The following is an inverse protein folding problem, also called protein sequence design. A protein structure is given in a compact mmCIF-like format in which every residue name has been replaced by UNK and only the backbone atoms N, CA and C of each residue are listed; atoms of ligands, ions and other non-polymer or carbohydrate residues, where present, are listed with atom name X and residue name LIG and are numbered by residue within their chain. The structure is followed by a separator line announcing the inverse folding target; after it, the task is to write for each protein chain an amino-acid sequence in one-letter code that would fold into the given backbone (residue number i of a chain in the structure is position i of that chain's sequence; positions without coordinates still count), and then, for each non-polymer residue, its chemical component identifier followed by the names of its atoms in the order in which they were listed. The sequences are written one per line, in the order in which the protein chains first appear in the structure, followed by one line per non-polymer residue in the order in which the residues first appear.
data_IF_732007209272
#
_entry.id   IF_732007209272
#
_cell.length_a   1.000
_cell.length_b   1.000
_cell.length_c   1.000
_cell.angle_alpha   90.00
_cell.angle_beta   90.00
_cell.angle_gamma   90.00
#
_symmetry.space_group_name_H-M   'P 1'
#
loop_
_entity.id
_entity.type
_entity.pdbx_description
1 polymer ?
#
# COMPACT_ATOMS: atom_id res chain seq x y z
N UNK A 1 -25.55 -23.31 31.04
CA UNK A 1 -26.14 -23.51 32.28
C UNK A 1 -25.56 -22.49 33.55
N UNK A 2 -24.28 -22.44 33.43
CA UNK A 2 -23.82 -21.60 34.42
C UNK A 2 -24.65 -20.16 34.58
N UNK A 3 -24.02 -19.77 33.88
CA UNK A 3 -24.58 -17.99 33.57
C UNK A 3 -26.02 -18.03 33.42
N UNK A 4 -26.96 -19.02 33.36
CA UNK A 4 -28.53 -18.57 33.59
C UNK A 4 -28.74 -18.79 35.08
N UNK A 5 -28.07 -20.16 35.97
CA UNK A 5 -27.91 -20.07 37.02
C UNK A 5 -27.81 -18.72 38.28
N UNK A 6 -26.60 -18.10 37.71
CA UNK A 6 -25.73 -17.34 38.26
C UNK A 6 -26.76 -15.70 38.14
N UNK A 7 -27.30 -15.72 37.14
CA UNK A 7 -28.73 -15.10 37.05
C UNK A 7 -30.15 -15.05 38.06
N UNK A 8 -30.04 -15.90 37.93
CA UNK A 8 -31.17 -16.45 38.93
C UNK A 8 -31.21 -16.25 40.28
N UNK A 9 -30.02 -16.45 40.18
CA UNK A 9 -29.85 -16.59 42.26
C UNK A 9 -29.35 -15.55 42.48
N UNK A 10 -28.78 -14.37 41.60
CA UNK A 10 -28.44 -12.72 41.97
C UNK A 10 -29.54 -11.99 42.71
N UNK A 11 -29.13 -11.19 43.73
CA UNK A 11 -29.77 -10.64 44.29
C UNK A 11 -30.38 -9.37 43.12
N UNK A 12 -29.19 -8.81 42.33
CA UNK A 12 -29.49 -7.74 41.88
C UNK A 12 -28.78 -8.06 40.51
N UNK A 13 -29.82 -7.98 39.16
CA UNK A 13 -29.23 -8.25 37.81
C UNK A 13 -29.16 -6.93 37.16
N UNK A 14 -27.81 -6.11 36.76
CA UNK A 14 -28.32 -5.15 35.63
C UNK A 14 -27.44 -5.52 34.21
N UNK A 15 -28.03 -5.78 32.74
CA UNK A 15 -28.07 -6.03 31.82
C UNK A 15 -27.27 -4.71 31.07
N UNK A 16 -26.22 -4.77 29.75
CA UNK A 16 -26.10 -3.88 29.33
C UNK A 16 -27.28 -3.16 28.30
N UNK A 17 -28.17 -4.09 27.77
CA UNK A 17 -29.03 -3.52 27.10
C UNK A 17 -30.58 -4.73 27.41
N UNK A 18 -31.67 -3.74 27.59
CA UNK A 18 -32.73 -5.10 27.80
C UNK A 18 -33.54 -5.42 26.33
N UNK A 19 -32.54 -4.69 25.27
CA UNK A 19 -33.23 -5.21 23.92
C UNK A 19 -32.86 -5.91 23.33
N UNK A 20 -32.71 -7.64 24.31
CA UNK A 20 -32.38 -8.48 24.07
C UNK A 20 -33.37 -9.76 24.42
N UNK A 21 -33.80 -10.85 23.03
CA UNK A 21 -34.69 -11.49 23.48
C UNK A 21 -34.80 -12.42 25.00
N UNK A 22 -33.54 -12.86 24.95
CA UNK A 22 -33.41 -13.62 26.21
C UNK A 22 -33.80 -12.27 27.80
N UNK A 23 -33.91 -11.41 27.94
CA UNK A 23 -34.32 -10.62 29.00
C UNK A 23 -35.54 -10.27 29.05
N UNK A 24 -36.71 -10.58 28.35
CA UNK A 24 -38.01 -10.65 27.86
C UNK A 24 -38.26 -12.62 29.06
N UNK A 25 -37.51 -13.40 28.14
CA UNK A 25 -37.56 -14.60 29.10
C UNK A 25 -36.98 -14.94 30.64
N UNK A 26 -36.00 -13.56 31.09
CA UNK A 26 -35.61 -13.69 32.12
C UNK A 26 -36.83 -12.82 33.10
N UNK A 27 -37.24 -11.36 32.17
CA UNK A 27 -38.29 -10.74 33.05
C UNK A 27 -39.76 -11.89 32.92
N UNK A 28 -40.03 -12.42 32.30
CA UNK A 28 -41.16 -13.68 32.10
C UNK A 28 -41.27 -14.70 33.33
N UNK A 29 -39.90 -14.85 33.96
CA UNK A 29 -39.09 -15.79 35.24
C UNK A 29 -39.73 -14.88 36.54
N UNK A 30 -39.48 -13.91 36.54
CA UNK A 30 -40.38 -13.18 37.68
C UNK A 30 -38.63 -12.31 37.89
N UNK A 31 -37.99 -12.23 36.98
CA UNK A 31 -36.19 -11.44 37.86
C UNK A 31 -36.78 -10.28 37.54
N UNK A 32 -36.30 -9.36 38.32
CA UNK A 32 -36.08 -7.61 38.28
C UNK A 32 -35.04 -6.81 37.29
N UNK A 33 -34.85 -6.54 36.45
CA UNK A 33 -33.54 -6.48 35.76
C UNK A 33 -33.79 -5.07 35.41
N UNK A 34 -32.40 -4.76 35.70
CA UNK A 34 -32.12 -2.74 35.47
C UNK A 34 -31.26 -3.10 33.72
N UNK A 35 -31.49 -1.92 33.64
CA UNK A 35 -30.46 -1.74 32.16
C UNK A 35 -30.20 -0.43 32.01
N UNK A 36 -29.12 -0.52 30.74
CA UNK A 36 -28.05 0.76 31.06
C UNK A 36 -28.56 1.40 29.33
N UNK A 37 -29.43 1.44 28.96
CA UNK A 37 -30.53 2.01 28.03
C UNK A 37 -30.35 2.82 27.94
N UNK A 38 -30.68 3.73 28.64
CA UNK A 38 -30.97 5.01 29.25
C UNK A 38 -29.27 5.95 28.83
N UNK A 39 -27.90 4.95 28.82
CA UNK A 39 -27.11 5.98 28.67
C UNK A 39 -27.03 6.10 27.00
N UNK A 40 -27.22 4.91 26.45
CA UNK A 40 -27.53 4.95 24.85
C UNK A 40 -27.80 5.98 24.31
N UNK A 41 -29.34 6.44 25.16
CA UNK A 41 -30.20 7.76 24.37
C UNK A 41 -29.68 9.05 24.88
N UNK A 42 -28.40 8.85 25.86
CA UNK A 42 -28.24 10.79 26.37
C UNK A 42 -26.81 10.63 26.25
N UNK A 43 -25.87 10.17 25.82
CA UNK A 43 -24.57 9.99 25.19
C UNK A 43 -24.05 10.01 23.70
N UNK A 44 -23.38 10.57 23.45
CA UNK A 44 -23.05 11.04 22.20
C UNK A 44 -22.42 10.40 21.40
N UNK A 45 -21.48 9.18 21.71
CA UNK A 45 -20.94 8.11 20.65
C UNK A 45 -20.44 6.62 21.84
N UNK A 46 -20.39 5.77 21.08
CA UNK A 46 -20.25 4.51 21.95
C UNK A 46 -19.25 4.44 23.09
N UNK A 47 -18.21 5.03 22.49
CA UNK A 47 -16.96 5.42 23.51
C UNK A 47 -17.77 5.97 25.30
N UNK A 48 -18.00 7.07 24.83
CA UNK A 48 -18.46 7.41 26.31
C UNK A 48 -19.57 6.66 26.89
N UNK A 49 -20.49 6.34 26.26
CA UNK A 49 -21.17 4.99 26.82
C UNK A 49 -20.61 4.08 27.07
N UNK A 50 -19.80 3.94 26.50
CA UNK A 50 -18.85 2.23 27.34
C UNK A 50 -18.06 2.58 28.87
N UNK A 51 -18.09 4.07 28.33
CA UNK A 51 -17.06 4.58 29.95
C UNK A 51 -18.03 4.30 31.32
N UNK A 52 -18.99 5.32 30.61
CA UNK A 52 -19.76 5.10 31.70
C UNK A 52 -21.04 3.91 32.07
N UNK A 53 -20.77 3.31 31.29
CA UNK A 53 -21.64 1.82 31.68
C UNK A 53 -20.62 1.45 32.79
N UNK A 54 -19.41 1.16 32.29
CA UNK A 54 -17.89 0.85 33.08
C UNK A 54 -18.02 1.19 34.38
N UNK A 55 -18.16 2.46 34.78
CA UNK A 55 -18.30 3.40 36.04
C UNK A 55 -19.15 2.88 37.04
N UNK A 56 -20.17 2.76 35.92
CA UNK A 56 -21.32 2.27 37.50
C UNK A 56 -21.31 1.23 37.24
N UNK A 57 -21.23 0.23 36.68
CA UNK A 57 -21.26 -1.51 37.05
C UNK A 57 -20.50 -1.43 38.20
N UNK A 58 -18.98 -0.91 38.21
CA UNK A 58 -18.04 -0.58 39.43
C UNK A 58 -18.13 0.18 40.37
N UNK A 59 -19.19 1.27 40.38
CA UNK A 59 -20.00 1.43 41.99
C UNK A 59 -21.11 0.67 42.31
N UNK A 60 -21.36 0.11 41.62
CA UNK A 60 -22.93 -0.79 41.78
C UNK A 60 -21.82 -2.14 42.80
N UNK A 61 -21.12 -2.57 42.21
CA UNK A 61 -20.17 -3.73 42.41
C UNK A 61 -19.22 -3.24 43.97
N UNK A 62 -18.88 -2.44 43.95
CA UNK A 62 -19.24 -1.82 45.51
C UNK A 62 -19.97 -1.60 46.79
N UNK A 63 -21.22 -1.35 46.39
CA UNK A 63 -22.29 -1.08 47.15
C UNK A 63 -22.90 -2.56 47.10
N UNK A 64 -22.85 -3.38 46.34
CA UNK A 64 -23.58 -4.48 46.52
C UNK A 64 -22.99 -5.87 45.82
N UNK A 65 -22.66 -6.63 46.82
CA UNK A 65 -21.54 -7.73 46.52
C UNK A 65 -21.99 -9.00 45.82
N UNK A 66 -22.97 -9.09 45.70
CA UNK A 66 -23.79 -9.93 44.70
C UNK A 66 -24.66 -9.71 43.35
N UNK A 67 -23.77 -8.15 43.27
CA UNK A 67 -24.06 -7.60 42.09
C UNK A 67 -23.64 -8.16 40.71
N UNK A 68 -24.46 -8.76 39.81
CA UNK A 68 -24.13 -9.73 38.44
C UNK A 68 -24.54 -8.43 37.22
N UNK A 69 -23.61 -8.13 36.61
CA UNK A 69 -23.46 -7.62 35.58
C UNK A 69 -23.38 -8.53 34.03
N UNK A 70 -24.66 -8.57 33.68
CA UNK A 70 -25.19 -9.74 32.16
C UNK A 70 -25.02 -8.57 30.95
N UNK A 71 -24.28 -9.65 29.78
CA UNK A 71 -23.68 -9.12 28.64
C UNK A 71 -24.44 -10.13 27.69
N UNK A 72 -24.91 -9.71 26.33
CA UNK A 72 -25.16 -11.10 25.41
C UNK A 72 -24.27 -11.68 24.89
N UNK A 73 -24.40 -12.70 24.92
CA UNK A 73 -23.45 -13.71 24.14
C UNK A 73 -22.42 -13.91 25.47
N UNK A 74 -20.69 -14.09 24.91
CA UNK A 74 -19.48 -14.33 25.81
C UNK A 74 -18.66 -12.77 26.01
N UNK A 75 -18.81 -13.09 27.32
CA UNK A 75 -18.28 -11.89 28.05
C UNK A 75 -16.91 -11.43 27.53
N UNK A 76 -16.36 -12.25 27.14
CA UNK A 76 -14.75 -11.77 25.86
C UNK A 76 -15.13 -11.66 24.54
N UNK A 77 -16.45 -11.27 23.89
CA UNK A 77 -16.42 -11.51 22.27
C UNK A 77 -17.34 -10.30 22.10
N UNK A 78 -16.98 -8.97 21.54
CA UNK A 78 -17.58 -8.02 21.13
C UNK A 78 -17.75 -7.04 21.91
N UNK A 79 -17.71 -7.43 23.78
CA UNK A 79 -17.86 -6.54 24.74
C UNK A 79 -16.88 -5.92 25.33
N UNK A 80 -16.44 -4.49 24.77
CA UNK A 80 -16.04 -3.27 25.15
C UNK A 80 -16.37 -2.75 26.48
N UNK A 81 -17.39 -3.11 27.16
CA UNK A 81 -17.73 -2.74 28.25
C UNK A 81 -17.06 -3.63 29.91
N UNK A 82 -16.59 -4.25 29.55
CA UNK A 82 -16.19 -5.92 29.49
C UNK A 82 -14.79 -5.42 30.05
N UNK A 83 -14.35 -5.41 28.99
CA UNK A 83 -12.88 -5.01 29.33
C UNK A 83 -12.25 -4.05 29.75
N UNK A 84 -13.24 -2.83 29.71
CA UNK A 84 -13.08 -1.49 30.63
C UNK A 84 -13.25 -1.67 31.98
N UNK A 85 -14.19 -2.52 32.73
CA UNK A 85 -14.40 -3.24 33.77
C UNK A 85 -13.63 -3.66 34.10
N UNK A 86 -12.68 -4.73 33.36
CA UNK A 86 -11.39 -5.85 34.26
C UNK A 86 -10.29 -5.11 34.73
N UNK A 87 -9.77 -3.96 33.70
CA UNK A 87 -8.94 -2.82 33.66
C UNK A 87 -8.91 -2.23 34.72
N UNK A 88 -10.20 -1.22 35.01
CA UNK A 88 -10.55 -0.95 35.95
C UNK A 88 -10.83 -1.53 37.65
N UNK A 89 -11.45 -2.62 37.54
CA UNK A 89 -11.75 -3.44 38.89
C UNK A 89 -10.55 -3.97 39.27
N UNK A 90 -9.04 -4.37 38.33
CA UNK A 90 -8.04 -4.31 39.04
C UNK A 90 -7.23 -3.25 39.47
N UNK A 91 -7.00 -2.14 39.57
CA UNK A 91 -6.79 -0.71 39.61
C UNK A 91 -7.72 -0.46 41.37
N UNK A 92 -8.94 -0.72 41.50
CA UNK A 92 -9.63 -0.50 42.29
C UNK A 92 -9.58 -1.71 43.39
N UNK A 93 -9.07 -2.53 42.77
CA UNK A 93 -9.33 -3.85 44.31
C UNK A 93 -10.63 -4.91 44.06
N UNK A 94 -11.54 -4.59 43.23
CA UNK A 94 -12.61 -5.14 42.98
C UNK A 94 -12.65 -6.51 42.59
N UNK A 95 -12.71 -7.75 42.92
CA UNK A 95 -12.90 -8.88 42.23
C UNK A 95 -13.88 -9.17 41.54
N UNK A 96 -13.41 -9.84 40.40
CA UNK A 96 -14.49 -10.14 39.53
C UNK A 96 -13.89 -11.58 38.68
N UNK A 97 -15.68 -12.30 39.20
CA UNK A 97 -15.77 -13.56 38.47
C UNK A 97 -16.59 -13.28 37.23
N UNK A 98 -15.99 -14.19 36.14
CA UNK A 98 -16.60 -14.24 34.63
C UNK A 98 -16.83 -15.81 34.77
N UNK A 99 -18.65 -15.63 34.53
CA UNK A 99 -19.21 -16.58 34.09
C UNK A 99 -19.34 -16.95 32.44
N UNK A 100 -18.53 -17.83 31.88
CA UNK A 100 -18.76 -18.07 30.13
C UNK A 100 -19.89 -18.30 29.88
N UNK A 101 -20.50 -17.74 28.79
CA UNK A 101 -21.84 -18.17 28.34
C UNK A 101 -21.79 -18.96 26.62
N UNK A 102 -22.30 -19.09 26.29
CA UNK A 102 -22.38 -19.45 24.43
C UNK A 102 -22.26 -18.02 23.81
N UNK A 103 -21.42 -17.64 22.80
CA UNK A 103 -21.26 -16.55 22.29
C UNK A 103 -22.13 -16.68 21.10
N UNK A 104 -22.07 -15.23 20.17
CA UNK A 104 -23.06 -15.67 18.99
C UNK A 104 -22.28 -16.48 18.08
N UNK A 105 -20.96 -16.25 18.03
CA UNK A 105 -19.94 -16.85 16.98
C UNK A 105 -20.54 -18.25 16.92
N UNK A 106 -20.62 -18.98 17.93
CA UNK A 106 -21.32 -20.99 17.41
C UNK A 106 -22.62 -20.52 16.91
N UNK A 107 -23.73 -19.40 17.35
CA UNK A 107 -25.13 -19.35 17.04
C UNK A 107 -24.87 -19.01 15.62
N UNK A 108 -24.00 -18.23 15.20
CA UNK A 108 -23.64 -18.36 13.62
C UNK A 108 -23.48 -19.14 12.96
N UNK A 109 -22.23 -20.10 13.08
CA UNK A 109 -21.64 -20.89 12.68
C UNK A 109 -22.39 -22.29 12.89
N UNK A 110 -23.70 -22.50 13.83
CA UNK A 110 -24.78 -23.28 13.47
C UNK A 110 -25.82 -23.05 12.36
N UNK A 111 -26.02 -21.92 12.17
CA UNK A 111 -27.29 -21.09 11.53
C UNK A 111 -26.64 -21.51 10.42
N UNK A 112 -25.45 -20.61 9.96
CA UNK A 112 -24.84 -20.74 9.15
C UNK A 112 -24.30 -22.24 8.10
N UNK A 113 -23.98 -23.28 8.95
CA UNK A 113 -24.06 -24.76 8.65
C UNK A 113 -22.49 -24.68 7.75
N UNK A 114 -21.78 -23.91 8.97
CA UNK A 114 -20.32 -24.06 8.60
C UNK A 114 -19.48 -24.29 9.14
N UNK A 115 -18.35 -24.96 9.03
CA UNK A 115 -17.73 -26.14 10.00
C UNK A 115 -16.21 -24.93 9.89
N UNK A 116 -15.58 -25.02 11.04
CA UNK A 116 -14.20 -23.85 10.99
C UNK A 116 -13.05 -25.19 11.51
N UNK A 117 -12.28 -25.54 10.56
CA UNK A 117 -11.05 -26.45 10.94
C UNK A 117 -10.04 -26.19 10.68
N UNK A 118 -9.61 -25.01 10.57
CA UNK A 118 -8.66 -24.20 11.13
C UNK A 118 -8.74 -22.51 11.29
N UNK A 119 -9.04 -21.81 10.79
CA UNK A 119 -8.68 -20.15 11.02
C UNK A 119 -10.38 -19.47 10.45
N UNK A 120 -10.71 -18.59 11.05
CA UNK A 120 -12.06 -17.55 11.33
C UNK A 120 -11.62 -16.00 11.79
N UNK A 121 -11.71 -15.36 10.83
CA UNK A 121 -11.59 -14.23 11.27
C UNK A 121 -12.97 -13.61 12.04
N UNK A 122 -12.99 -12.64 13.16
CA UNK A 122 -13.95 -12.19 13.39
C UNK A 122 -13.92 -10.43 13.92
N UNK A 123 -14.39 -9.84 12.98
CA UNK A 123 -13.87 -8.39 12.93
C UNK A 123 -15.55 -7.83 12.85
N UNK A 124 -15.41 -6.32 13.64
CA UNK A 124 -15.85 -5.60 13.85
C UNK A 124 -16.23 -4.54 12.81
N UNK A 125 -17.81 -4.28 12.19
CA UNK A 125 -18.30 -3.58 11.17
C UNK A 125 -18.06 -2.06 11.07
N UNK A 126 -17.81 -1.46 12.29
CA UNK A 126 -17.80 -0.50 12.92
C UNK A 126 -16.21 0.23 12.35
N UNK A 127 -15.22 -1.15 12.70
CA UNK A 127 -13.73 -0.83 12.68
C UNK A 127 -13.47 -1.68 11.27
N UNK A 128 -13.89 -1.87 10.61
CA UNK A 128 -13.41 -2.43 9.55
C UNK A 128 -12.77 -2.08 8.31
N UNK A 129 -11.24 -2.24 7.65
CA UNK A 129 -10.81 -1.81 6.57
C UNK A 129 -9.78 -2.86 6.13
N UNK A 130 -9.88 -2.35 4.51
CA UNK A 130 -9.24 -3.80 3.83
C UNK A 130 -7.77 -4.59 4.30
N UNK A 131 -7.25 -3.52 4.99
CA UNK A 131 -5.83 -4.40 5.67
C UNK A 131 -6.48 -5.51 6.20
N UNK A 132 -7.48 -5.59 7.09
CA UNK A 132 -8.03 -6.56 8.18
C UNK A 132 -8.36 -7.50 7.39
N UNK A 133 -8.77 -7.59 6.31
CA UNK A 133 -9.23 -8.56 5.23
C UNK A 133 -8.26 -9.35 4.37
N UNK A 134 -8.97 -11.14 4.77
CA UNK A 134 -8.18 -12.19 4.08
C UNK A 134 -9.16 -12.99 3.51
N UNK A 135 -9.28 -12.79 2.18
CA UNK A 135 -10.29 -13.70 0.98
C UNK A 135 -10.18 -15.22 1.58
N UNK A 136 -8.96 -15.53 1.91
CA UNK A 136 -8.61 -16.90 2.04
C UNK A 136 -9.27 -17.71 3.27
N UNK A 137 -9.82 -16.67 4.37
CA UNK A 137 -10.07 -17.13 5.58
C UNK A 137 -11.27 -16.63 5.86
N UNK A 138 -12.62 -17.42 6.38
CA UNK A 138 -13.93 -17.74 6.57
C UNK A 138 -13.82 -16.34 7.35
N UNK A 139 -14.80 -15.45 7.18
CA UNK A 139 -15.06 -13.71 8.06
C UNK A 139 -16.26 -14.10 8.49
N UNK A 140 -16.55 -13.78 9.32
CA UNK A 140 -17.41 -13.49 10.57
C UNK A 140 -17.50 -11.58 10.99
N UNK A 141 -18.36 -11.00 10.09
CA UNK A 141 -18.62 -9.32 10.79
C UNK A 141 -19.37 -9.27 11.70
N UNK A 142 -19.63 -8.41 13.07
CA UNK A 142 -20.41 -8.47 13.82
C UNK A 142 -20.63 -7.16 13.82
N UNK A 143 -21.25 -6.30 14.70
CA UNK A 143 -21.80 -4.83 14.64
C UNK A 143 -22.44 -4.53 13.21
N UNK A 144 -23.25 -5.33 12.04
CA UNK A 144 -23.90 -4.74 11.45
C UNK A 144 -25.14 -4.45 11.33
N UNK A 145 -25.10 -3.49 12.29
CA UNK A 145 -26.46 -3.16 13.18
C UNK A 145 -27.42 -2.01 12.33
N UNK A 146 -27.15 -1.53 11.02
CA UNK A 146 -27.45 -0.88 10.11
C UNK A 146 -27.38 -1.07 8.66
N UNK A 147 -28.14 -0.48 7.74
CA UNK A 147 -27.88 -0.84 6.01
C UNK A 147 -26.73 0.07 6.14
N UNK A 148 -26.48 1.40 6.71
CA UNK A 148 -25.55 2.44 6.20
C UNK A 148 -23.86 1.35 6.75
N UNK A 149 -24.46 0.86 8.06
CA UNK A 149 -22.82 0.02 8.17
C UNK A 149 -22.62 -1.28 7.35
N UNK A 150 -24.00 -1.91 7.27
CA UNK A 150 -23.71 -2.80 5.81
C UNK A 150 -23.39 -2.56 4.51
N UNK A 151 -23.57 -1.28 4.31
CA UNK A 151 -23.18 -0.31 2.89
C UNK A 151 -21.29 -0.42 2.56
N UNK A 152 -21.33 0.16 4.21
CA UNK A 152 -20.01 0.59 4.10
C UNK A 152 -19.01 -0.61 4.24
N UNK A 153 -19.26 -1.69 4.83
CA UNK A 153 -18.76 -2.90 5.17
C UNK A 153 -18.46 -3.59 4.06
N UNK A 154 -19.78 -3.81 2.78
CA UNK A 154 -19.71 -4.11 1.54
C UNK A 154 -18.93 -3.45 0.65
N UNK A 155 -18.61 -2.10 0.56
CA UNK A 155 -17.39 -1.55 0.02
C UNK A 155 -15.76 -2.04 0.50
N UNK A 156 -15.98 -2.11 1.69
CA UNK A 156 -14.42 -2.72 1.99
C UNK A 156 -14.30 -3.88 1.22
N UNK A 157 -15.39 -4.29 2.06
CA UNK A 157 -15.09 -5.97 1.50
C UNK A 157 -14.75 -6.63 -0.03
N UNK A 158 -15.73 -5.52 -1.08
CA UNK A 158 -15.50 -5.99 -2.40
C UNK A 158 -14.01 -5.69 -3.16
N UNK A 159 -13.39 -4.83 -2.21
CA UNK A 159 -11.97 -4.72 -2.89
C UNK A 159 -11.06 -5.97 -2.54
N UNK A 160 -11.52 -6.51 -2.13
CA UNK A 160 -10.79 -8.14 -1.85
C UNK A 160 -11.27 -8.81 -2.55
N UNK A 161 -12.82 -9.05 -2.06
CA UNK A 161 -13.96 -10.26 -2.79
C UNK A 161 -14.02 -9.79 -3.64
N UNK A 162 -14.92 -10.68 -4.74
CA UNK A 162 -15.89 -10.72 -5.77
C UNK A 162 -16.98 -10.42 -5.40
N UNK A 163 -17.52 -9.42 -6.73
CA UNK A 163 -18.70 -8.47 -6.25
C UNK A 163 -19.83 -9.39 -6.40
N UNK A 164 -19.90 -10.83 -7.10
CA UNK A 164 -20.78 -11.82 -6.88
C UNK A 164 -20.28 -12.95 -5.80
N UNK A 165 -19.74 -12.63 -4.97
CA UNK A 165 -19.88 -13.39 -3.75
C UNK A 165 -20.53 -13.64 -3.58
N UNK A 166 -20.99 -15.15 -2.57
CA UNK A 166 -22.34 -15.37 -1.75
C UNK A 166 -21.88 -15.40 -0.40
N UNK A 167 -22.58 -14.24 -0.09
CA UNK A 167 -22.54 -14.00 1.15
C UNK A 167 -23.40 -14.16 2.45
N UNK A 168 -23.52 -14.53 3.93
CA UNK A 168 -24.82 -15.04 4.40
C UNK A 168 -25.06 -14.11 5.43
N UNK A 169 -26.08 -13.26 5.66
CA UNK A 169 -26.59 -12.26 6.61
C UNK A 169 -27.28 -13.11 7.68
N UNK A 170 -27.18 -12.79 8.60
CA UNK A 170 -28.11 -13.68 9.84
C UNK A 170 -28.66 -12.52 10.91
N UNK A 171 -29.81 -12.78 10.91
CA UNK A 171 -30.65 -12.33 12.07
C UNK A 171 -30.74 -13.33 13.51
N UNK A 172 -30.39 -12.57 14.35
CA UNK A 172 -30.55 -13.59 15.74
C UNK A 172 -29.66 -14.81 15.60
N UNK A 173 -28.76 -14.65 15.02
CA UNK A 173 -28.31 -16.36 14.66
C UNK A 173 -29.36 -17.47 14.40
N UNK A 174 -30.48 -16.69 13.49
CA UNK A 174 -31.58 -17.84 12.96
C UNK A 174 -31.31 -17.16 11.80
N UNK A 175 -32.07 -18.16 10.62
CA UNK A 175 -32.23 -17.65 9.11
C UNK A 175 -31.33 -17.04 8.45
N UNK A 176 -30.59 -17.63 7.88
CA UNK A 176 -29.60 -16.72 7.01
C UNK A 176 -30.55 -16.96 5.80
N UNK A 177 -30.09 -15.57 5.23
CA UNK A 177 -30.43 -14.95 3.55
C UNK A 177 -28.51 -14.76 3.11
N UNK A 178 -29.20 -15.00 1.70
CA UNK A 178 -27.92 -15.36 0.98
C UNK A 178 -28.26 -14.44 0.25
N UNK A 179 -27.31 -13.53 -0.21
CA UNK A 179 -26.66 -12.76 -0.99
C UNK A 179 -25.39 -12.35 -1.56
N UNK A 180 -25.49 -11.92 -3.02
CA UNK A 180 -24.31 -11.76 -3.46
C UNK A 180 -23.80 -10.42 -2.61
N UNK A 181 -22.69 -10.38 -2.85
CA UNK A 181 -21.71 -9.52 -1.94
C UNK A 181 -22.05 -7.57 -2.46
N UNK A 182 -22.37 -7.66 -3.83
CA UNK A 182 -22.92 -6.36 -3.97
C UNK A 182 -23.85 -6.05 -3.75
N UNK A 183 -25.12 -6.81 -2.79
CA UNK A 183 -26.48 -7.00 -2.87
C UNK A 183 -26.55 -6.87 -1.20
N UNK A 184 -25.51 -7.20 -0.86
CA UNK A 184 -25.41 -7.49 0.89
C UNK A 184 -26.27 -6.58 1.85
N UNK A 185 -26.02 -5.26 1.46
CA UNK A 185 -26.62 -4.31 2.05
C UNK A 185 -28.48 -3.71 1.49
N UNK A 186 -29.29 -4.76 0.81
CA UNK A 186 -30.44 -5.16 0.57
C UNK A 186 -31.18 -6.11 1.55
N UNK A 187 -30.34 -6.47 2.50
CA UNK A 187 -30.90 -7.65 3.67
C UNK A 187 -31.52 -6.43 4.69
N UNK A 188 -32.33 -7.00 5.85
CA UNK A 188 -32.56 -6.35 6.96
C UNK A 188 -31.76 -6.67 8.28
N UNK A 189 -31.23 -5.90 8.65
CA UNK A 189 -30.36 -5.21 9.60
C UNK A 189 -30.98 -4.94 10.97
N UNK A 190 -30.58 -5.42 12.02
CA UNK A 190 -30.90 -5.02 13.39
C UNK A 190 -29.28 -5.11 14.26
N UNK A 191 -29.79 -5.30 15.83
CA UNK A 191 -28.59 -5.04 16.70
C UNK A 191 -28.19 -6.12 16.84
N UNK A 192 -28.90 -7.37 16.25
CA UNK A 192 -28.56 -8.85 16.09
C UNK A 192 -27.69 -9.46 14.57
N UNK A 193 -27.91 -8.14 13.63
CA UNK A 193 -27.33 -9.04 12.97
C UNK A 193 -25.83 -8.80 12.60
N UNK A 194 -25.24 -9.96 12.22
CA UNK A 194 -24.10 -10.94 11.59
C UNK A 194 -23.89 -11.11 10.29
N UNK A 195 -22.60 -11.19 9.98
CA UNK A 195 -22.67 -11.49 8.25
C UNK A 195 -21.44 -12.52 8.30
N UNK A 196 -21.54 -13.88 7.59
CA UNK A 196 -20.86 -14.42 7.64
C UNK A 196 -20.31 -14.52 6.03
N UNK A 197 -18.84 -14.51 5.45
CA UNK A 197 -18.36 -14.36 4.33
C UNK A 197 -17.07 -15.71 4.21
N UNK A 198 -17.66 -16.81 3.42
CA UNK A 198 -16.88 -17.83 3.04
C UNK A 198 -15.47 -17.74 2.09
N UNK A 199 -14.30 -18.81 2.53
CA UNK A 199 -13.33 -18.04 1.86
C UNK A 199 -13.41 -18.08 0.52
N UNK A 200 -12.83 -17.51 -0.34
CA UNK A 200 -12.94 -17.35 -1.41
C UNK A 200 -11.87 -18.35 -2.09
N UNK A 201 -12.10 -19.25 -3.13
CA UNK A 201 -11.53 -20.30 -3.61
C UNK A 201 -10.08 -19.30 -4.32
N UNK A 202 -8.88 -19.92 -4.61
CA UNK A 202 -7.59 -19.18 -4.84
C UNK A 202 -8.15 -19.33 -6.77
N UNK A 203 -8.70 -19.98 -7.38
CA UNK A 203 -9.26 -19.80 -8.94
C UNK A 203 -10.58 -18.94 -9.26
N UNK A 204 -10.60 -18.30 -8.19
CA UNK A 204 -11.49 -16.80 -8.52
C UNK A 204 -11.30 -15.88 -7.63
N UNK A 205 -10.50 -15.82 -6.88
CA UNK A 205 -9.55 -15.15 -5.68
C UNK A 205 -9.06 -13.41 -6.71
N UNK A 206 -9.32 -12.38 -6.24
CA UNK A 206 -8.28 -11.19 -6.63
C UNK A 206 -7.22 -11.97 -6.05
N UNK A 207 -5.41 -11.76 -6.35
CA UNK A 207 -4.03 -12.44 -6.14
C UNK A 207 -3.84 -11.14 -5.39
N UNK A 208 -3.34 -11.27 -4.06
CA UNK A 208 -2.52 -10.32 -3.72
C UNK A 208 -1.10 -10.26 -3.29
N UNK A 209 -0.47 -9.19 -2.60
CA UNK A 209 1.23 -9.30 -2.69
C UNK A 209 1.76 -10.63 -2.19
N UNK A 210 1.09 -11.34 -1.17
CA UNK A 210 1.79 -12.50 -1.01
C UNK A 210 1.52 -13.60 -2.05
N UNK A 211 0.34 -13.35 -2.64
CA UNK A 211 0.35 -14.46 -3.77
C UNK A 211 1.48 -14.48 -4.46
N UNK A 212 1.69 -13.27 -5.23
CA UNK A 212 2.89 -12.96 -6.09
C UNK A 212 4.02 -13.36 -5.73
N UNK A 213 4.39 -13.33 -4.28
CA UNK A 213 5.82 -13.51 -3.59
C UNK A 213 5.71 -15.32 -3.70
N UNK A 214 4.66 -16.23 -3.64
CA UNK A 214 4.47 -17.20 -3.62
C UNK A 214 4.60 -17.83 -4.96
N UNK A 215 3.97 -17.01 -5.70
CA UNK A 215 4.23 -18.06 -7.16
C UNK A 215 5.70 -17.40 -7.55
N UNK A 216 6.49 -16.33 -7.68
CA UNK A 216 7.75 -16.32 -7.79
C UNK A 216 8.67 -17.06 -7.10
N UNK A 217 8.21 -17.75 -5.84
CA UNK A 217 9.17 -18.60 -4.74
C UNK A 217 8.91 -19.42 -5.32
N UNK A 218 7.72 -20.53 -6.16
CA UNK A 218 7.14 -21.56 -6.49
C UNK A 218 8.00 -21.58 -7.73
N UNK A 219 8.33 -20.48 -8.94
CA UNK A 219 8.72 -20.57 -9.98
C UNK A 219 10.27 -20.72 -9.98
N UNK A 220 10.87 -20.31 -8.56
CA UNK A 220 12.51 -20.85 -8.18
C UNK A 220 12.73 -21.70 -7.00
N UNK A 221 11.73 -23.00 -6.94
CA UNK A 221 11.55 -23.82 -6.41
C UNK A 221 12.37 -25.18 -6.87
N UNK A 222 12.83 -25.94 -6.32
CA UNK A 222 13.58 -27.51 -6.71
C UNK A 222 12.77 -27.76 -8.29
N UNK A 223 11.41 -28.00 -8.57
CA UNK A 223 10.92 -28.36 -9.93
C UNK A 223 9.87 -27.03 -10.07
N UNK A 224 10.70 -26.25 -10.26
CA UNK A 224 10.00 -24.74 -10.76
C UNK A 224 10.73 -24.68 -11.71
N UNK A 225 10.39 -23.31 -12.60
CA UNK A 225 10.65 -23.12 -13.88
C UNK A 225 12.32 -23.44 -14.28
N UNK A 226 13.16 -23.97 -15.10
CA UNK A 226 14.12 -23.90 -15.24
C UNK A 226 15.38 -22.87 -15.53
N UNK A 227 14.03 -22.08 -16.43
CA UNK A 227 14.74 -20.75 -16.84
C UNK A 227 15.32 -19.68 -15.74
N UNK A 228 13.85 -19.32 -14.76
CA UNK A 228 13.96 -19.17 -13.12
C UNK A 228 15.01 -19.56 -12.28
N UNK A 229 15.49 -20.53 -12.31
CA UNK A 229 16.56 -21.22 -11.32
C UNK A 229 17.46 -20.99 -11.84
N UNK A 230 17.70 -20.66 -13.23
CA UNK A 230 19.50 -20.17 -13.57
C UNK A 230 19.58 -18.86 -13.24
N UNK A 231 18.56 -17.87 -13.02
CA UNK A 231 18.66 -16.60 -12.83
C UNK A 231 19.63 -16.52 -11.24
N UNK A 232 19.93 -14.90 -11.95
CA UNK A 232 20.96 -14.40 -10.66
C UNK A 232 20.74 -13.29 -10.42
N UNK A 233 21.62 -12.54 -9.71
CA UNK A 233 21.25 -10.69 -9.55
C UNK A 233 21.96 -9.77 -10.89
N UNK A 234 23.03 -10.55 -10.92
CA UNK A 234 23.65 -10.43 -12.04
C UNK A 234 22.85 -10.12 -13.46
N UNK A 235 22.55 -11.40 -13.76
CA UNK A 235 21.33 -11.55 -14.89
C UNK A 235 20.58 -11.14 -15.26
N UNK A 236 20.02 -10.41 -13.99
CA UNK A 236 18.53 -10.15 -13.97
C UNK A 236 18.58 -8.39 -13.97
N UNK A 237 19.74 -7.74 -14.49
CA UNK A 237 19.94 -6.12 -13.85
C UNK A 237 19.32 -5.85 -15.65
N UNK A 238 19.75 -6.28 -16.32
CA UNK A 238 19.45 -5.80 -17.66
C UNK A 238 17.52 -5.54 -17.68
N UNK A 239 17.32 -6.97 -17.34
CA UNK A 239 15.52 -6.72 -16.86
C UNK A 239 14.66 -6.16 -16.10
N UNK A 240 15.77 -5.58 -14.71
CA UNK A 240 15.35 -4.74 -14.29
C UNK A 240 15.11 -2.97 -14.67
N UNK A 241 16.25 -2.63 -16.08
CA UNK A 241 16.23 -1.52 -16.34
C UNK A 241 15.15 -1.67 -17.58
N UNK A 242 15.03 -2.52 -18.35
CA UNK A 242 13.91 -2.83 -19.26
C UNK A 242 12.76 -2.43 -18.85
N UNK A 243 11.74 -3.34 -17.42
CA UNK A 243 10.90 -2.80 -17.30
C UNK A 243 10.53 -1.26 -16.29
N UNK A 244 11.98 -0.88 -15.83
CA UNK A 244 11.94 0.62 -15.53
C UNK A 244 11.78 1.32 -16.63
N UNK A 245 12.00 1.26 -18.03
CA UNK A 245 12.42 2.01 -18.86
C UNK A 245 10.97 1.85 -19.67
N UNK A 246 9.76 0.77 -19.49
CA UNK A 246 8.73 0.26 -20.24
C UNK A 246 7.29 1.23 -19.14
N UNK A 247 7.63 1.35 -17.89
CA UNK A 247 6.65 2.01 -16.72
C UNK A 247 7.17 3.63 -17.62
N UNK A 248 8.29 4.32 -17.47
CA UNK A 248 8.55 5.19 -18.57
C UNK A 248 7.82 5.81 -19.40
N UNK A 249 8.16 4.78 -20.52
CA UNK A 249 7.22 4.69 -21.84
C UNK A 249 5.71 5.01 -21.94
N UNK A 250 5.20 4.23 -20.80
CA UNK A 250 4.10 3.96 -20.35
C UNK A 250 3.55 5.21 -19.92
N UNK A 251 4.04 5.77 -19.26
CA UNK A 251 3.62 7.39 -18.70
C UNK A 251 3.53 8.55 -19.57
N UNK A 252 4.55 8.86 -20.39
CA UNK A 252 5.01 9.21 -21.16
C UNK A 252 4.08 9.15 -22.36
N UNK A 253 3.26 8.33 -22.86
CA UNK A 253 2.56 7.66 -23.47
C UNK A 253 1.01 8.08 -23.16
N UNK A 254 1.03 8.26 -21.91
CA UNK A 254 -0.65 8.38 -21.57
C UNK A 254 -1.17 7.30 -21.36
N UNK A 255 -0.36 6.07 -21.45
CA UNK A 255 -1.30 5.00 -21.51
C UNK A 255 -1.08 4.14 -20.43
N UNK A 256 -2.93 4.22 -19.52
CA UNK A 256 -2.80 3.66 -18.08
C UNK A 256 -2.98 2.29 -18.36
N UNK A 257 -3.42 1.49 -19.71
CA UNK A 257 -3.11 0.13 -19.16
C UNK A 257 -1.96 -0.36 -19.73
N UNK A 258 -1.38 0.19 -20.12
CA UNK A 258 0.28 -0.63 -20.79
C UNK A 258 0.89 0.13 -18.72
N UNK A 259 0.92 0.94 -18.76
CA UNK A 259 1.64 0.83 -17.27
C UNK A 259 1.03 0.26 -15.89
N UNK A 260 -0.37 -0.06 -15.87
CA UNK A 260 -0.83 -1.23 -14.79
C UNK A 260 0.23 -2.44 -15.27
N UNK A 261 0.22 -2.90 -16.50
CA UNK A 261 1.09 -4.18 -17.23
C UNK A 261 2.25 -3.82 -16.42
N UNK A 262 2.89 -2.56 -17.30
CA UNK A 262 4.33 -2.84 -16.91
C UNK A 262 5.08 -2.27 -15.28
N UNK A 263 3.48 -1.90 -14.50
CA UNK A 263 4.20 -1.52 -13.00
C UNK A 263 3.83 -3.17 -12.24
N UNK A 264 3.60 -3.89 -13.17
CA UNK A 264 3.18 -5.39 -12.59
C UNK A 264 4.63 -5.99 -12.58
N UNK A 265 5.17 -6.23 -14.08
CA UNK A 265 6.77 -6.67 -14.42
C UNK A 265 7.78 -6.03 -13.65
N UNK A 266 7.32 -4.68 -13.26
CA UNK A 266 8.38 -4.17 -12.43
C UNK A 266 8.66 -4.43 -11.03
N UNK A 267 7.09 -4.84 -10.40
CA UNK A 267 7.04 -5.25 -9.09
C UNK A 267 7.89 -6.58 -9.40
N UNK A 268 7.71 -7.42 -9.89
CA UNK A 268 8.29 -9.09 -10.39
C UNK A 268 9.89 -8.49 -9.83
N UNK A 269 10.51 -7.62 -10.55
CA UNK A 269 11.93 -7.76 -10.41
C UNK A 269 12.26 -7.58 -8.76
N UNK A 270 11.62 -6.68 -7.46
CA UNK A 270 12.58 -6.64 -6.76
C UNK A 270 12.05 -8.07 -6.25
N UNK A 271 10.94 -9.09 -5.84
CA UNK A 271 10.67 -10.22 -5.54
C UNK A 271 11.47 -11.37 -5.77
N UNK A 272 11.63 -11.28 -7.27
CA UNK A 272 12.33 -12.63 -7.09
C UNK A 272 14.22 -11.89 -7.04
N UNK A 273 14.84 -11.08 -6.86
CA UNK A 273 16.10 -10.59 -6.34
C UNK A 273 15.92 -10.69 -4.73
N UNK A 274 14.74 -10.67 -3.96
CA UNK A 274 14.40 -11.01 -2.40
C UNK A 274 14.60 -12.52 -2.74
N UNK A 275 14.32 -13.18 -3.18
CA UNK A 275 13.93 -14.90 -3.51
C UNK A 275 15.35 -15.41 -3.71
N UNK A 276 16.21 -14.93 -4.58
CA UNK A 276 17.36 -15.41 -4.57
C UNK A 276 18.08 -14.79 -3.56
N UNK A 277 18.13 -13.76 -2.84
CA UNK A 277 18.71 -13.33 -1.51
C UNK A 277 18.39 -14.16 -0.56
N UNK A 278 17.10 -14.86 -0.18
CA UNK A 278 16.40 -15.86 0.69
C UNK A 278 17.14 -17.39 0.74
N UNK A 279 17.14 -17.73 -0.79
CA UNK A 279 18.06 -18.67 -1.06
C UNK A 279 19.68 -18.88 -0.49
N UNK A 280 20.21 -17.62 -0.79
CA UNK A 280 21.36 -17.48 -0.08
C UNK A 280 21.57 -17.27 1.25
N UNK A 281 20.41 -16.99 1.95
CA UNK A 281 20.46 -16.63 3.17
C UNK A 281 20.74 -14.99 3.72
N UNK A 282 20.87 -14.19 2.87
CA UNK A 282 20.62 -12.76 3.02
C UNK A 282 19.94 -12.12 3.82
N UNK A 283 18.39 -12.25 3.29
CA UNK A 283 17.27 -11.37 3.73
C UNK A 283 16.42 -12.06 2.61
N UNK A 284 15.02 -11.46 3.21
CA UNK A 284 13.63 -11.68 3.08
C UNK A 284 12.77 -10.74 1.88
N UNK A 285 11.72 -10.47 1.43
CA UNK A 285 11.10 -9.26 0.81
C UNK A 285 10.50 -8.74 1.79
N UNK A 286 10.31 -9.11 2.87
CA UNK A 286 9.54 -8.49 4.34
C UNK A 286 10.52 -7.65 4.76
N UNK A 287 11.73 -8.03 4.58
CA UNK A 287 13.50 -7.55 5.56
C UNK A 287 13.29 -5.75 4.79
N UNK A 288 12.85 -6.23 2.85
CA UNK A 288 13.30 -4.97 2.16
C UNK A 288 11.96 -4.05 2.88
N UNK A 289 10.74 -4.30 2.81
CA UNK A 289 9.63 -3.68 3.40
C UNK A 289 9.52 -3.06 4.45
N UNK A 290 9.98 -3.68 5.26
CA UNK A 290 10.68 -3.30 6.66
C UNK A 290 11.43 -2.19 6.84
N UNK A 291 12.33 -2.66 6.28
CA UNK A 291 13.72 -1.43 6.13
C UNK A 291 13.22 0.38 5.23
N UNK A 292 12.22 -0.04 4.05
CA UNK A 292 11.64 1.11 3.49
C UNK A 292 10.64 1.96 4.20
N UNK A 293 9.97 0.79 4.89
CA UNK A 293 8.84 1.34 5.64
C UNK A 293 8.95 2.10 6.56
N UNK A 294 10.11 1.73 7.53
CA UNK A 294 10.94 2.31 8.56
C UNK A 294 11.48 3.65 8.43
N UNK A 295 11.94 3.57 7.04
CA UNK A 295 12.46 4.66 6.74
C UNK A 295 12.00 5.73 6.30
N UNK A 296 10.52 5.76 5.74
CA UNK A 296 9.98 6.66 5.18
C UNK A 296 9.07 7.14 6.12
N UNK A 297 8.48 6.28 7.52
CA UNK A 297 7.91 7.14 8.64
C UNK A 297 8.86 7.57 9.25
N UNK A 298 10.25 7.39 9.40
CA UNK A 298 11.14 8.54 9.98
C UNK A 298 11.50 9.63 9.41
N UNK A 299 11.60 9.63 7.76
CA UNK A 299 11.88 10.98 7.08
C UNK A 299 10.33 11.74 7.26
N UNK A 300 8.98 11.33 7.47
CA UNK A 300 8.09 12.24 7.60
C UNK A 300 7.46 12.58 8.83
N UNK A 301 8.37 12.97 9.63
CA UNK A 301 7.69 13.24 11.38
C UNK A 301 6.22 13.76 11.02
N UNK A 302 6.11 14.81 9.88
CA UNK A 302 5.03 15.94 10.04
C UNK A 302 3.36 15.50 9.38
N UNK A 303 3.85 13.66 8.92
CA UNK A 303 3.03 12.42 8.87
C UNK A 303 2.74 11.60 10.04
N UNK A 304 3.74 11.23 10.22
CA UNK A 304 3.46 9.96 11.81
C UNK A 304 4.52 10.49 12.92
N UNK A 305 4.28 12.14 13.10
CA UNK A 305 4.58 12.56 14.33
C UNK A 305 3.94 13.67 14.21
N UNK A 306 4.49 14.64 15.59
CA UNK A 306 3.92 16.23 15.96
C UNK A 306 4.76 16.92 15.24
N UNK A 307 5.33 16.74 14.33
CA UNK A 307 6.07 17.96 13.70
C UNK A 307 5.38 18.75 12.48
N UNK A 308 4.94 19.99 12.83
CA UNK A 308 4.18 20.87 12.15
C UNK A 308 4.87 21.64 10.80
N UNK A 309 4.58 21.37 9.36
CA UNK A 309 5.26 22.07 8.33
C UNK A 309 4.93 23.17 7.82
N UNK A 310 4.63 23.84 7.64
CA UNK A 310 4.30 25.44 6.66
C UNK A 310 4.30 24.99 4.98
N UNK A 311 4.85 24.35 4.68
CA UNK A 311 4.97 24.06 2.89
C UNK A 311 6.30 22.70 2.33
N UNK A 312 5.83 22.51 1.22
CA UNK A 312 6.97 21.39 0.66
C UNK A 312 8.00 21.84 0.49
N UNK A 313 8.85 23.03 0.47
CA UNK A 313 10.70 22.96 0.55
C UNK A 313 10.61 23.20 2.18
N UNK A 314 9.87 23.30 2.92
CA UNK A 314 10.09 23.02 4.57
C UNK A 314 10.34 21.53 4.43
N UNK A 315 9.62 20.77 4.13
CA UNK A 315 9.37 19.28 4.34
C UNK A 315 10.95 18.49 3.53
N UNK A 316 11.04 18.91 2.49
CA UNK A 316 12.57 19.06 1.63
C UNK A 316 13.27 19.50 2.58
N UNK A 317 13.57 20.19 3.28
CA UNK A 317 14.33 20.64 4.29
C UNK A 317 15.17 19.49 5.17
N UNK A 318 13.55 19.20 5.56
CA UNK A 318 13.47 18.66 7.04
C UNK A 318 14.01 16.86 6.66
N UNK A 319 13.35 16.76 5.28
CA UNK A 319 13.68 15.16 4.87
C UNK A 319 15.64 15.25 4.75
N UNK A 320 15.97 16.45 3.91
CA UNK A 320 17.56 16.41 3.47
C UNK A 320 18.13 16.15 5.47
N UNK A 321 17.58 16.63 6.13
CA UNK A 321 18.42 16.76 7.67
C UNK A 321 18.61 15.53 8.21
N UNK A 322 17.66 14.98 8.12
CA UNK A 322 17.08 14.03 8.65
C UNK A 322 17.74 12.69 8.05
N UNK A 323 18.12 12.81 6.62
CA UNK A 323 18.97 11.76 5.90
C UNK A 323 19.85 12.14 5.82
N UNK A 324 20.83 13.02 6.43
CA UNK A 324 22.25 13.72 6.80
C UNK A 324 22.49 12.76 7.90
N UNK A 325 21.76 12.87 8.85
CA UNK A 325 21.80 12.21 10.29
C UNK A 325 21.90 10.44 10.14
N UNK A 326 21.19 9.82 9.27
CA UNK A 326 21.29 8.33 9.05
C UNK A 326 22.68 7.29 9.18
N UNK A 327 22.60 6.83 10.22
CA UNK A 327 23.84 5.82 10.39
C UNK A 327 24.32 5.34 8.79
N UNK A 328 24.05 5.05 8.41
CA UNK A 328 23.95 4.68 6.41
C UNK A 328 25.11 5.77 6.18
N UNK A 329 24.96 7.12 6.17
CA UNK A 329 25.41 8.02 5.71
C UNK A 329 26.79 8.34 6.51
N UNK A 330 27.00 8.13 7.68
CA UNK A 330 27.84 8.31 8.27
C UNK A 330 29.40 8.14 7.70
N UNK A 331 29.49 7.06 6.43
CA UNK A 331 31.00 7.16 6.16
C UNK A 331 31.14 7.88 4.69
N UNK A 332 30.30 8.72 4.57
CA UNK A 332 30.56 10.13 3.45
C UNK A 332 31.41 11.17 3.59
N UNK A 333 32.43 11.35 2.67
CA UNK A 333 33.23 12.11 3.47
C UNK A 333 32.82 13.45 2.25
N UNK A 334 32.46 12.98 1.01
CA UNK A 334 32.26 13.85 -0.38
C UNK A 334 31.08 14.08 -0.15
N UNK A 335 30.99 15.62 -0.45
CA UNK A 335 29.66 16.12 -0.95
C UNK A 335 28.78 15.42 -2.22
N UNK A 336 30.00 14.55 -3.33
CA UNK A 336 29.53 13.86 -4.28
C UNK A 336 28.94 12.11 -4.06
N UNK A 337 29.26 11.56 -2.35
CA UNK A 337 29.18 10.59 -1.88
C UNK A 337 27.58 10.39 -2.56
N UNK A 338 27.63 8.80 -2.85
CA UNK A 338 26.13 8.65 -2.90
C UNK A 338 25.64 8.45 -4.26
N UNK A 339 26.02 9.46 -5.15
CA UNK A 339 25.34 8.73 -6.28
C UNK A 339 25.83 7.42 -7.29
N UNK A 340 25.03 6.86 -7.33
CA UNK A 340 25.40 5.19 -8.08
C UNK A 340 26.40 5.51 -9.90
N UNK A 341 27.47 4.80 -9.52
CA UNK A 341 27.93 5.12 -10.37
C UNK A 341 27.90 3.99 -11.97
N UNK A 342 26.59 3.15 -11.80
CA UNK A 342 26.10 2.52 -12.60
C UNK A 342 24.63 3.05 -13.41
N UNK A 343 24.41 4.41 -13.07
CA UNK A 343 23.22 5.56 -13.79
C UNK A 343 23.99 5.59 -15.61
N UNK A 344 22.92 6.26 -15.93
CA UNK A 344 22.95 6.71 -17.43
C UNK A 344 23.99 8.18 -17.23
N UNK A 345 25.27 8.10 -18.10
CA UNK A 345 25.73 8.80 -17.97
C UNK A 345 25.53 10.35 -17.84
N UNK A 346 24.29 10.91 -18.44
CA UNK A 346 23.80 12.20 -18.18
C UNK A 346 22.79 12.50 -17.17
N UNK A 347 22.41 11.39 -16.73
CA UNK A 347 21.57 11.25 -15.25
C UNK A 347 22.74 11.59 -14.36
N UNK A 348 23.96 10.59 -14.25
CA UNK A 348 25.19 10.78 -13.38
C UNK A 348 25.55 11.96 -13.44
N UNK A 349 26.33 12.71 -14.54
CA UNK A 349 26.80 14.04 -14.38
C UNK A 349 25.61 15.41 -13.94
N UNK A 350 24.08 15.22 -14.19
CA UNK A 350 22.67 16.03 -13.45
C UNK A 350 23.57 15.41 -11.70
N UNK A 351 23.11 14.42 -11.57
CA UNK A 351 23.38 14.51 -10.37
C UNK A 351 24.27 15.08 -9.49
N UNK A 352 25.78 14.63 -10.12
CA UNK A 352 26.77 15.30 -9.55
C UNK A 352 27.07 16.69 -9.75
N UNK A 353 26.42 17.19 -11.09
CA UNK A 353 25.99 18.82 -10.96
C UNK A 353 25.51 19.58 -9.36
N UNK A 354 23.95 19.05 -10.00
CA UNK A 354 23.44 19.64 -8.63
C UNK A 354 24.20 19.24 -7.24
N UNK A 355 24.54 18.22 -6.56
CA UNK A 355 25.44 18.04 -5.78
C UNK A 355 26.97 19.14 -5.13
N UNK A 356 27.45 19.33 -6.23
CA UNK A 356 28.01 20.36 -6.60
C UNK A 356 27.75 21.71 -5.94
N UNK A 357 26.61 22.15 -6.63
CA UNK A 357 25.69 23.19 -6.70
C UNK A 357 25.51 23.66 -4.77
N UNK A 358 25.01 22.15 -4.26
CA UNK A 358 24.64 22.39 -3.07
C UNK A 358 25.84 22.84 -2.23
N UNK A 359 26.95 22.77 -2.15
CA UNK A 359 28.11 23.22 -1.55
C UNK A 359 28.79 24.19 -2.24
N UNK A 360 27.77 25.22 -2.95
CA UNK A 360 28.24 26.79 -3.45
C UNK A 360 29.13 26.41 -4.60
N UNK A 361 29.48 25.43 -5.39
CA UNK A 361 30.30 25.06 -6.47
C UNK A 361 29.01 25.60 -7.85
N UNK A 362 28.85 26.38 -8.02
CA UNK A 362 27.86 26.85 -8.88
C UNK A 362 28.52 28.08 -9.66
N UNK A 363 27.88 28.11 -11.37
CA UNK A 363 28.50 29.09 -12.06
C UNK A 363 26.80 30.61 -12.08
N UNK A 364 27.99 31.71 -12.07
CA UNK A 364 27.48 32.99 -11.75
C UNK A 364 26.15 33.31 -12.63
N UNK A 365 26.05 33.00 -13.73
CA UNK A 365 24.69 32.88 -14.85
C UNK A 365 24.97 32.28 -15.71
N UNK A 366 23.44 31.81 -16.28
CA UNK A 366 23.31 31.28 -17.50
C UNK A 366 24.50 31.73 -18.94
N UNK A 367 24.91 32.88 -18.59
CA UNK A 367 25.89 33.32 -20.26
C UNK A 367 26.96 32.81 -20.03
N UNK A 368 27.36 32.48 -18.47
CA UNK A 368 28.39 31.99 -18.16
C UNK A 368 28.88 30.48 -18.56
N UNK A 369 27.78 29.42 -18.17
CA UNK A 369 27.60 28.55 -18.96
C UNK A 369 27.45 28.34 -20.41
N UNK A 370 26.87 29.17 -20.50
CA UNK A 370 26.94 28.99 -22.18
C UNK A 370 28.41 29.77 -22.87
N UNK A 371 29.26 30.25 -21.96
CA UNK A 371 30.37 30.63 -22.87
C UNK A 371 31.04 29.10 -22.28
N UNK A 372 30.92 28.76 -21.15
CA UNK A 372 31.93 27.36 -21.41
C UNK A 372 31.83 25.97 -22.24
N UNK A 373 30.12 26.24 -22.64
CA UNK A 373 29.67 25.62 -23.70
C UNK A 373 30.65 25.78 -24.76
N UNK A 374 31.01 26.92 -25.13
CA UNK A 374 31.47 27.25 -26.52
C UNK A 374 32.82 27.02 -26.11
N UNK A 375 33.66 27.79 -25.35
CA UNK A 375 34.98 27.31 -25.12
C UNK A 375 35.07 25.64 -25.20
N UNK A 376 34.34 25.15 -24.58
CA UNK A 376 34.38 23.26 -24.92
C UNK A 376 34.51 22.41 -26.36
N UNK A 377 33.30 23.85 -27.30
CA UNK A 377 33.40 23.42 -28.65
C UNK A 377 34.46 24.17 -29.51
N UNK A 378 35.11 24.92 -28.57
CA UNK A 378 36.57 25.74 -29.73
C UNK A 378 37.29 24.69 -29.37
N UNK A 379 38.16 24.09 -27.94
CA UNK A 379 38.76 23.25 -27.95
C UNK A 379 38.81 21.91 -28.76
N UNK A 380 37.19 21.22 -28.27
CA UNK A 380 37.30 20.18 -29.53
C UNK A 380 37.78 19.81 -30.54
N UNK A 381 36.89 21.54 -30.93
CA UNK A 381 37.30 21.39 -32.72
C UNK A 381 39.15 21.98 -32.99
N UNK A 382 39.50 21.97 -32.10
CA UNK A 382 41.33 22.46 -31.94
C UNK A 382 41.93 21.38 -32.48
N UNK A 383 41.49 19.65 -31.16
CA UNK A 383 41.95 18.83 -30.95
C UNK A 383 41.22 18.06 -32.55
N UNK A 384 40.14 18.02 -32.90
CA UNK A 384 39.74 17.57 -34.37
C UNK A 384 41.15 17.80 -35.27
N UNK A 385 40.96 19.07 -35.23
CA UNK A 385 42.00 19.81 -36.23
C UNK A 385 43.66 19.15 -36.28
N UNK A 386 43.97 19.09 -34.80
CA UNK A 386 45.18 18.30 -34.49
C UNK A 386 45.32 16.94 -35.07
N UNK A 387 44.39 16.06 -35.15
CA UNK A 387 43.92 14.52 -35.28
C UNK A 387 44.47 13.62 -34.31
N UNK A 388 44.01 14.27 -32.61
CA UNK A 388 44.54 13.76 -31.91
C UNK A 388 42.96 13.11 -31.12
N UNK A 389 42.51 11.90 -31.42
CA UNK A 389 41.57 11.55 -31.22
C UNK A 389 41.42 11.09 -29.58
N UNK A 390 42.43 11.04 -28.89
CA UNK A 390 42.24 10.38 -27.36
C UNK A 390 41.94 12.11 -26.95
N UNK A 391 42.65 13.29 -26.83
CA UNK A 391 42.14 14.95 -26.80
C UNK A 391 40.61 14.74 -26.92
N UNK A 392 40.60 14.69 -28.14
CA UNK A 392 38.82 14.90 -28.81
C UNK A 392 37.88 14.07 -28.29
N UNK A 393 38.34 13.11 -27.40
CA UNK A 393 37.54 11.96 -26.52
C UNK A 393 37.10 12.95 -25.49
N UNK A 394 38.42 13.43 -24.37
CA UNK A 394 37.97 14.11 -23.57
C UNK A 394 37.10 15.52 -23.35
N UNK A 395 37.23 16.26 -24.49
CA UNK A 395 36.67 17.29 -24.92
C UNK A 395 34.95 17.31 -25.26
N UNK A 396 34.45 16.26 -25.71
CA UNK A 396 33.71 15.41 -26.11
C UNK A 396 33.32 15.35 -25.16
N UNK A 397 33.56 14.83 -23.85
CA UNK A 397 32.94 14.73 -22.43
C UNK A 397 32.54 16.21 -21.68
N UNK A 398 33.92 17.13 -21.34
CA UNK A 398 33.88 18.18 -21.35
C UNK A 398 32.27 19.01 -21.79
N UNK A 399 32.17 18.75 -23.52
CA UNK A 399 31.00 19.49 -23.85
C UNK A 399 29.97 19.14 -23.41
N UNK A 400 29.52 17.81 -23.34
CA UNK A 400 28.37 17.09 -22.97
C UNK A 400 28.35 17.42 -21.76
N UNK A 401 28.93 17.43 -20.10
CA UNK A 401 29.53 17.50 -18.71
C UNK A 401 28.78 19.35 -19.24
N UNK A 402 29.07 20.22 -19.80
CA UNK A 402 29.27 21.42 -19.96
C UNK A 402 27.10 21.90 -20.60
N UNK A 403 27.02 20.94 -21.27
CA UNK A 403 25.94 21.33 -21.79
C UNK A 403 24.58 20.40 -21.20
N UNK A 404 25.40 19.31 -19.97
CA UNK A 404 24.11 19.46 -19.21
C UNK A 404 24.08 20.43 -17.21
N UNK A 405 25.25 20.94 -17.69
CA UNK A 405 25.11 22.42 -16.73
C UNK A 405 24.18 22.91 -17.03
N UNK A 406 24.14 23.14 -18.22
CA UNK A 406 23.05 24.61 -18.87
C UNK A 406 21.55 24.11 -18.61
N UNK A 407 21.55 22.26 -18.98
CA UNK A 407 20.18 21.60 -18.95
C UNK A 407 19.40 21.93 -17.56
N UNK A 408 20.69 21.78 -16.39
CA UNK A 408 20.42 22.00 -14.87
C UNK A 408 19.65 23.29 -14.54
N UNK A 409 20.27 24.32 -14.83
CA UNK A 409 20.06 25.73 -14.47
C UNK A 409 18.85 25.98 -15.29
N UNK A 410 18.64 25.52 -16.79
CA UNK A 410 17.28 25.52 -17.29
C UNK A 410 15.74 24.62 -16.63
N UNK A 411 16.41 24.03 -15.55
CA UNK A 411 15.35 23.08 -15.32
C UNK A 411 15.37 21.71 -16.26
N UNK A 412 15.99 21.38 -16.90
CA UNK A 412 15.61 20.36 -18.22
C UNK A 412 16.40 19.10 -17.76
N UNK A 413 15.68 17.81 -17.78
CA UNK A 413 16.86 16.85 -17.48
C UNK A 413 17.08 16.12 -19.40
N UNK A 414 18.66 16.07 -18.85
CA UNK A 414 19.24 16.08 -20.13
C UNK A 414 19.18 14.81 -20.46
N UNK A 415 19.14 13.52 -19.40
CA UNK A 415 19.00 12.35 -20.64
C UNK A 415 17.23 12.21 -20.88
N UNK A 416 16.35 12.67 -20.73
CA UNK A 416 14.88 12.97 -21.17
C UNK A 416 14.73 13.55 -22.80
N UNK A 417 15.60 14.53 -22.51
CA UNK A 417 15.74 15.56 -23.42
C UNK A 417 16.20 15.04 -24.58
N UNK A 418 17.57 13.92 -24.55
CA UNK A 418 18.57 13.43 -25.63
C UNK A 418 16.96 12.28 -25.81
N UNK A 419 16.71 11.33 -25.19
CA UNK A 419 15.89 10.70 -25.17
C UNK A 419 14.57 10.77 -26.32
N UNK A 420 13.58 11.85 -25.86
CA UNK A 420 12.69 12.65 -26.66
C UNK A 420 13.51 12.80 -28.14
N UNK A 421 14.72 13.70 -28.60
CA UNK A 421 15.52 13.85 -29.61
C UNK A 421 15.33 12.42 -30.60
N UNK A 422 15.74 11.38 -29.78
CA UNK A 422 15.91 9.95 -30.49
C UNK A 422 14.50 9.31 -30.77
N UNK A 423 13.62 9.32 -30.09
CA UNK A 423 12.06 9.07 -30.26
C UNK A 423 11.61 10.14 -31.59
N UNK A 424 12.01 11.33 -31.65
CA UNK A 424 11.47 11.89 -32.61
C UNK A 424 12.15 11.63 -34.08
N UNK A 425 13.86 11.17 -33.65
CA UNK A 425 14.49 10.98 -34.80
C UNK A 425 14.37 9.57 -35.64
N UNK A 426 14.06 8.69 -34.82
CA UNK A 426 13.47 7.45 -34.74
C UNK A 426 12.16 7.36 -35.52
N UNK A 427 10.45 8.08 -35.06
CA UNK A 427 9.56 8.32 -35.93
C UNK A 427 9.72 9.11 -37.58
N UNK A 428 10.79 10.28 -37.24
CA UNK A 428 11.13 10.56 -39.08
C UNK A 428 11.56 9.50 -39.60
N UNK A 429 12.51 9.08 -39.09
CA UNK A 429 13.43 7.96 -40.02
C UNK A 429 12.14 6.70 -40.33
N UNK A 430 11.54 6.38 -39.66
CA UNK A 430 10.41 5.47 -40.10
C UNK A 430 9.30 5.80 -40.99
N UNK A 431 9.05 7.46 -40.58
CA UNK A 431 8.20 8.24 -41.98
C UNK A 431 8.83 8.00 -43.14
N UNK A 432 10.40 8.54 -43.21
CA UNK A 432 11.19 8.78 -44.65
C UNK A 432 11.06 6.90 -45.28
N UNK A 433 11.25 5.95 -44.62
CA UNK A 433 11.25 4.42 -45.05
C UNK A 433 9.84 4.46 -45.56
N UNK A 434 8.85 4.87 -44.94
CA UNK A 434 7.03 4.45 -45.55
C UNK A 434 7.05 5.63 -47.02
N UNK A 435 7.54 6.33 -46.65
CA UNK A 435 7.32 7.35 -48.23
C UNK A 435 7.97 7.48 -49.45
N UNK A 436 9.63 6.34 -48.97
CA UNK A 436 10.52 6.13 -49.88
C UNK A 436 9.73 5.08 -50.56
N UNK A 437 9.49 3.70 -49.70
CA UNK A 437 8.33 2.36 -50.12
C UNK A 437 7.27 2.64 -50.83
N UNK A 438 7.03 3.80 -50.45
CA UNK A 438 5.51 4.32 -51.26
C UNK A 438 5.96 4.94 -53.18
N UNK A 439 7.23 5.49 -52.79
CA UNK A 439 7.42 5.69 -54.14
C UNK A 439 8.90 5.15 -54.80
N UNK A 440 8.56 3.79 -54.62
CA UNK A 440 9.19 2.49 -54.78
C UNK A 440 10.85 2.53 -55.32
N UNK A 441 11.38 3.23 -54.13
CA UNK A 441 12.63 3.87 -53.78
C UNK A 441 12.86 2.87 -52.75
N UNK A 442 14.18 2.32 -52.73
CA UNK A 442 14.89 1.50 -51.29
C UNK A 442 16.04 3.01 -51.00
N UNK A 443 16.22 2.82 -49.47
CA UNK A 443 16.88 4.18 -48.80
C UNK A 443 18.54 4.16 -49.22
N UNK A 444 19.11 2.71 -49.33
CA UNK A 444 20.20 3.13 -49.86
C UNK A 444 20.72 3.21 -51.28
N UNK A 445 19.74 3.33 -51.91
CA UNK A 445 19.83 3.65 -53.10
C UNK A 445 19.22 5.26 -53.51
N UNK A 446 19.41 6.10 -52.36
CA UNK A 446 19.29 7.85 -52.29
C UNK A 446 20.38 8.23 -52.32
N UNK A 447 20.16 9.78 -53.17
CA UNK A 447 21.13 10.53 -53.02
C UNK A 447 21.29 11.39 -51.95
N UNK A 448 22.25 11.95 -51.83
CA UNK A 448 22.23 12.94 -50.66
C UNK A 448 20.99 14.55 -50.51
N UNK A 449 20.79 14.71 -51.86
CA UNK A 449 19.47 15.17 -51.92
C UNK A 449 18.23 14.99 -51.97
N UNK A 450 17.72 13.50 -51.98
CA UNK A 450 17.40 12.63 -51.91
C UNK A 450 16.42 12.43 -50.39
N UNK A 451 17.64 11.84 -50.05
CA UNK A 451 17.75 12.16 -48.66
C UNK A 451 17.39 13.61 -47.41
N UNK A 452 17.86 14.56 -48.18
CA UNK A 452 17.38 15.80 -47.58
C UNK A 452 15.69 15.88 -47.69
N UNK A 453 15.21 15.64 -49.28
CA UNK A 453 14.33 15.53 -49.74
C UNK A 453 13.08 14.70 -48.61
N UNK A 454 13.04 13.71 -48.32
CA UNK A 454 12.50 12.84 -47.23
C UNK A 454 12.46 13.14 -46.01
N UNK A 455 13.72 13.76 -45.65
CA UNK A 455 13.51 14.48 -44.12
C UNK A 455 13.13 15.51 -44.15
N UNK A 456 13.24 16.41 -44.64
CA UNK A 456 11.91 17.79 -44.87
C UNK A 456 10.53 17.31 -44.96
N UNK A 457 10.23 16.26 -45.95
CA UNK A 457 9.14 15.80 -45.99
C UNK A 457 8.40 15.14 -44.37
N UNK A 458 9.04 14.14 -43.77
CA UNK A 458 9.19 13.64 -42.54
C UNK A 458 9.19 14.66 -41.44
N UNK A 459 9.50 16.13 -41.87
CA UNK A 459 9.24 16.95 -40.20
C UNK A 459 8.17 17.90 -40.61
N UNK A 460 7.33 18.46 -41.88
CA UNK A 460 6.38 18.30 -42.21
C UNK A 460 5.34 17.79 -41.59
N UNK A 461 5.13 16.80 -41.26
CA UNK A 461 4.59 15.75 -41.46
C UNK A 461 4.02 15.72 -39.49
N UNK A 462 4.73 16.18 -38.79
CA UNK A 462 4.80 16.13 -37.54
C UNK A 462 3.29 17.58 -37.32
#
# INVERSE_FOLDING_TARGET
MAAHRTVIEASIVAVRTARHPAVDDLRAQGLNIESFDHLYDSLPDFDAVYDAVATEVLKRAREEPDFVYAVPGHPFVGERTVTLILERAEEQGIEVEIIPSQGFIEAVLESARVSVDSDLLVLDALALTTDKLDARIPTLLYQTHSREVASEAKIALMERYPDEWEVTVLCDGVAAERHPLFEMDRAEFDHLTSVFIPPVPESVRRPVWDDLVRVISALRAPNGCPWDLEQTHDSLKKSLLEEAYEVIEAIENDDPAKLEEELGDLMMQPILHAVIAREDGYFTIDDSIEAITRKLIRRHPHVFGDLDVSDSAEVLRNWERIKKAEPSNAHRTSALDGVPTVLPALMRAMDISKKAVKVGFEWPSDEAVLEKVREELDELLAEIRSGDTERARDEIGDLLFAVVNLARRLHIDAEEALRRMVDRFSARFRAMEAMAAEDGRVLPDLSAEEWDAYWERAKSNE
#
